data_IF_309035596608
#
_entry.id   IF_309035596608
#
_cell.length_a   1.000
_cell.length_b   1.000
_cell.length_c   1.000
_cell.angle_alpha   90.00
_cell.angle_beta   90.00
_cell.angle_gamma   90.00
#
_symmetry.space_group_name_H-M   'P 1'
#
loop_
_entity.id
_entity.type
_entity.pdbx_description
1 polymer ?
#
# COMPACT_ATOMS: atom_id res chain seq x y z
N UNK A 1 -56.69 32.35 -12.09
CA UNK A 1 -55.82 32.35 -13.10
C UNK A 1 -54.96 31.08 -13.49
N UNK A 2 -55.52 30.08 -14.08
CA UNK A 2 -54.83 28.56 -14.08
C UNK A 2 -53.72 28.45 -15.21
N UNK A 3 -52.24 28.15 -15.53
CA UNK A 3 -51.97 27.81 -16.49
C UNK A 3 -50.87 26.84 -15.36
N UNK A 4 -51.31 25.30 -16.50
CA UNK A 4 -51.02 24.14 -16.66
C UNK A 4 -50.37 23.88 -18.16
N UNK A 5 -49.06 23.45 -17.96
CA UNK A 5 -48.09 22.92 -18.50
C UNK A 5 -47.72 21.28 -18.48
N UNK A 6 -47.95 20.78 -19.64
CA UNK A 6 -47.58 19.11 -19.65
C UNK A 6 -46.86 18.79 -20.53
N UNK A 7 -45.85 18.39 -20.43
CA UNK A 7 -45.45 16.70 -21.44
C UNK A 7 -43.75 16.85 -21.67
N UNK A 8 -43.10 16.01 -21.52
CA UNK A 8 -43.47 14.24 -22.26
C UNK A 8 -42.55 13.57 -21.85
N UNK A 9 -43.34 12.39 -21.53
CA UNK A 9 -42.76 10.95 -21.47
C UNK A 9 -42.13 10.23 -22.74
N UNK A 10 -40.94 9.93 -22.74
CA UNK A 10 -40.08 9.12 -23.96
C UNK A 10 -39.59 7.77 -23.51
N UNK A 11 -40.25 6.97 -23.69
CA UNK A 11 -40.32 5.50 -23.38
C UNK A 11 -39.58 5.01 -24.47
N UNK A 12 -38.38 4.56 -24.57
CA UNK A 12 -38.03 3.75 -25.85
C UNK A 12 -37.42 2.43 -25.27
N UNK A 13 -38.07 1.21 -25.04
CA UNK A 13 -38.33 0.03 -25.40
C UNK A 13 -37.60 -0.46 -26.79
N UNK A 14 -36.70 -1.12 -26.72
CA UNK A 14 -36.10 -2.27 -28.26
C UNK A 14 -36.09 -3.41 -27.38
N UNK A 15 -36.32 -4.48 -27.35
CA UNK A 15 -36.11 -6.28 -27.52
C UNK A 15 -35.69 -6.59 -28.10
N UNK A 16 -34.26 -7.86 -28.22
CA UNK A 16 -34.67 -8.34 -29.42
C UNK A 16 -33.89 -9.65 -29.20
N UNK A 17 -35.03 -10.39 -28.88
CA UNK A 17 -34.78 -11.94 -29.32
C UNK A 17 -33.99 -12.86 -28.42
N UNK A 18 -34.57 -13.86 -27.79
CA UNK A 18 -33.91 -15.04 -27.30
C UNK A 18 -33.66 -16.13 -28.35
N UNK A 19 -32.69 -16.93 -28.14
CA UNK A 19 -32.03 -18.08 -28.67
C UNK A 19 -31.85 -18.93 -27.82
N UNK A 20 -32.38 -20.11 -27.20
CA UNK A 20 -32.16 -21.16 -26.47
C UNK A 20 -31.55 -22.07 -27.45
N UNK A 21 -29.55 -22.02 -27.07
CA UNK A 21 -28.80 -23.44 -27.39
C UNK A 21 -28.57 -24.76 -26.19
N UNK A 22 -29.74 -25.77 -26.92
CA UNK A 22 -29.08 -26.83 -25.96
C UNK A 22 -28.35 -27.53 -26.70
N UNK A 23 -26.89 -27.54 -25.87
CA UNK A 23 -26.26 -28.84 -25.94
C UNK A 23 -26.16 -29.86 -24.43
N UNK A 24 -25.80 -30.83 -25.23
CA UNK A 24 -26.01 -32.27 -24.53
C UNK A 24 -24.77 -32.89 -24.69
N UNK A 25 -24.14 -33.30 -23.49
CA UNK A 25 -23.03 -34.23 -23.46
C UNK A 25 -21.57 -34.56 -23.52
N UNK A 26 -20.83 -34.10 -22.75
CA UNK A 26 -19.67 -34.55 -23.18
C UNK A 26 -18.11 -33.84 -21.99
N UNK A 27 -17.92 -35.21 -21.36
CA UNK A 27 -16.62 -34.86 -20.30
C UNK A 27 -15.27 -34.29 -21.24
N UNK A 28 -14.90 -33.26 -19.88
CA UNK A 28 -13.68 -33.60 -19.59
C UNK A 28 -13.05 -32.23 -18.43
N UNK A 29 -12.34 -33.09 -17.42
CA UNK A 29 -11.78 -32.07 -16.63
C UNK A 29 -10.58 -31.19 -16.93
N UNK A 30 -11.54 -29.82 -16.92
CA UNK A 30 -10.61 -28.29 -16.76
C UNK A 30 -11.07 -27.78 -15.66
N UNK A 31 -10.86 -27.80 -14.41
CA UNK A 31 -10.95 -26.79 -13.36
C UNK A 31 -9.78 -25.76 -13.92
N UNK A 32 -10.80 -25.14 -14.07
CA UNK A 32 -10.54 -22.94 -14.21
C UNK A 32 -9.27 -22.78 -13.24
N UNK A 33 -8.06 -23.18 -14.15
CA UNK A 33 -7.05 -22.33 -13.12
C UNK A 33 -7.33 -21.22 -12.86
N UNK A 34 -7.39 -21.00 -11.28
CA UNK A 34 -7.38 -19.48 -11.02
C UNK A 34 -6.08 -18.90 -11.37
N UNK A 35 -6.01 -17.64 -12.13
CA UNK A 35 -4.97 -16.93 -12.47
C UNK A 35 -4.33 -16.92 -10.98
N UNK A 36 -3.15 -17.96 -10.64
CA UNK A 36 -2.07 -17.45 -9.40
C UNK A 36 -0.96 -16.48 -10.67
N UNK A 37 -0.79 -15.42 -8.96
CA UNK A 37 0.43 -14.29 -9.34
C UNK A 37 1.36 -14.68 -10.69
N UNK A 38 1.45 -14.42 -11.87
CA UNK A 38 2.00 -14.78 -13.07
C UNK A 38 3.32 -13.85 -12.88
N UNK A 39 4.37 -14.30 -11.84
CA UNK A 39 5.68 -13.92 -11.92
C UNK A 39 5.90 -13.92 -13.01
N UNK A 40 6.10 -12.76 -14.01
CA UNK A 40 7.27 -12.87 -15.47
C UNK A 40 8.50 -12.01 -14.84
N UNK A 41 9.57 -12.52 -14.81
CA UNK A 41 11.13 -11.94 -14.78
C UNK A 41 10.99 -10.72 -15.64
N UNK A 42 10.47 -9.74 -14.92
CA UNK A 42 11.05 -8.11 -15.04
C UNK A 42 10.92 -7.60 -13.81
N UNK A 43 12.85 -7.03 -13.05
CA UNK A 43 12.05 -6.60 -11.93
C UNK A 43 11.31 -5.35 -12.19
N UNK A 44 10.30 -5.88 -11.13
CA UNK A 44 9.39 -5.32 -11.41
C UNK A 44 9.55 -3.30 -10.66
N UNK A 45 9.44 -2.52 -10.95
CA UNK A 45 10.11 -1.44 -11.10
C UNK A 45 9.21 -1.12 -9.32
N UNK A 46 10.32 -0.71 -8.52
CA UNK A 46 9.56 -0.45 -7.09
C UNK A 46 10.33 1.16 -7.14
N UNK A 47 9.77 2.06 -6.38
CA UNK A 47 10.16 3.27 -5.75
C UNK A 47 11.56 3.30 -5.23
N UNK A 48 12.27 4.68 -5.17
CA UNK A 48 13.40 4.81 -4.52
C UNK A 48 14.46 5.52 -4.82
N UNK A 49 15.12 5.95 -5.13
CA UNK A 49 16.08 7.35 -5.08
C UNK A 49 15.69 8.19 -6.48
N UNK A 50 15.46 9.29 -6.60
CA UNK A 50 14.91 9.94 -8.00
C UNK A 50 16.56 9.97 -8.79
N UNK A 51 16.68 9.29 -9.70
CA UNK A 51 17.77 9.61 -10.84
C UNK A 51 17.83 11.70 -10.94
N UNK A 52 18.61 11.86 -10.38
CA UNK A 52 18.89 13.23 -10.65
C UNK A 52 19.33 13.80 -12.05
N UNK A 53 18.77 13.24 -13.15
CA UNK A 53 19.40 13.52 -14.52
C UNK A 53 20.85 12.45 -14.74
N UNK A 54 21.39 12.61 -16.20
CA UNK A 54 22.76 12.03 -16.55
C UNK A 54 23.89 12.56 -15.73
N UNK A 55 23.70 12.52 -14.06
CA UNK A 55 24.71 13.31 -13.21
C UNK A 55 24.74 11.84 -12.39
N UNK A 56 25.76 12.21 -11.50
CA UNK A 56 26.18 11.21 -10.18
C UNK A 56 25.04 11.35 -9.61
N UNK A 57 24.55 9.94 -8.36
CA UNK A 57 23.54 10.29 -7.41
C UNK A 57 24.53 11.34 -6.44
N UNK A 58 23.61 11.92 -5.63
CA UNK A 58 24.48 12.84 -4.60
C UNK A 58 24.78 11.29 -3.69
N UNK A 59 25.91 11.42 -2.96
CA UNK A 59 26.87 10.47 -1.94
C UNK A 59 25.97 11.09 -0.67
N UNK A 60 25.27 10.60 0.25
CA UNK A 60 24.18 11.01 1.01
C UNK A 60 24.78 10.63 2.24
N UNK A 61 25.66 9.36 2.37
CA UNK A 61 26.60 9.08 3.52
C UNK A 61 25.77 8.03 4.07
N UNK A 62 24.77 7.03 4.12
CA UNK A 62 24.10 6.35 4.46
C UNK A 62 24.50 5.34 5.18
N UNK A 63 24.73 5.12 6.64
CA UNK A 63 24.56 4.25 6.98
C UNK A 63 23.52 3.14 7.57
N UNK A 64 22.42 3.74 7.76
CA UNK A 64 21.24 3.11 7.74
C UNK A 64 20.06 3.36 7.13
N UNK A 65 18.79 2.58 7.21
CA UNK A 65 17.59 3.27 6.91
C UNK A 65 16.52 2.12 7.57
N UNK A 66 15.43 2.79 8.34
CA UNK A 66 14.49 2.59 8.76
C UNK A 66 13.21 2.90 8.62
N UNK A 67 11.90 2.56 8.42
CA UNK A 67 10.54 2.78 8.25
C UNK A 67 9.35 2.19 9.20
N UNK A 68 9.04 2.98 9.79
CA UNK A 68 8.22 3.09 10.70
C UNK A 68 6.67 4.10 10.24
N UNK A 69 5.53 3.29 11.15
CA UNK A 69 4.54 4.08 11.49
C UNK A 69 4.55 5.04 12.45
N UNK A 70 4.77 6.62 11.75
CA UNK A 70 4.99 7.87 12.75
C UNK A 70 3.45 8.08 13.21
N UNK A 71 2.27 8.02 12.35
CA UNK A 71 0.62 7.68 13.05
C UNK A 71 0.22 6.54 12.56
N UNK A 72 -1.32 6.89 12.78
CA UNK A 72 -2.28 5.79 11.99
C UNK A 72 -2.26 5.75 10.86
N UNK A 73 -2.01 7.10 9.86
CA UNK A 73 -2.52 7.00 8.46
C UNK A 73 -1.11 7.43 8.05
N UNK A 74 0.34 7.34 9.05
CA UNK A 74 1.73 8.11 8.37
C UNK A 74 2.48 7.13 8.67
N UNK A 75 3.13 6.87 7.17
CA UNK A 75 4.83 6.31 7.28
C UNK A 75 5.94 6.58 7.22
N UNK A 76 7.01 7.23 8.12
CA UNK A 76 8.06 7.45 7.49
C UNK A 76 8.82 6.98 7.29
N UNK A 77 10.28 6.94 7.03
CA UNK A 77 11.62 6.40 6.72
C UNK A 77 12.20 7.38 6.98
N UNK A 78 13.12 6.84 7.92
CA UNK A 78 14.16 7.69 8.01
C UNK A 78 15.42 6.90 7.91
N UNK A 79 17.02 8.21 7.43
CA UNK A 79 18.08 7.54 7.23
C UNK A 79 18.97 7.88 8.62
N UNK A 80 19.74 7.21 8.78
CA UNK A 80 21.35 7.64 9.56
C UNK A 80 22.69 7.54 8.48
N UNK A 81 23.70 8.74 9.19
CA UNK A 81 24.63 8.75 8.67
C UNK A 81 25.42 7.45 9.00
N UNK A 82 26.51 7.03 8.21
CA UNK A 82 27.62 5.97 8.48
C UNK A 82 28.56 6.62 9.40
N UNK A 83 28.40 6.05 10.55
CA UNK A 83 29.19 6.42 11.92
C UNK A 83 30.54 5.44 11.44
N UNK A 84 31.29 5.91 12.32
CA UNK A 84 32.38 5.08 12.90
C UNK A 84 32.17 4.06 13.92
N UNK A 85 32.05 2.77 13.18
CA UNK A 85 31.76 1.97 14.63
C UNK A 85 31.78 2.32 16.28
N UNK A 86 32.47 3.23 16.93
CA UNK A 86 32.18 4.09 18.05
C UNK A 86 31.29 4.96 18.44
N UNK A 87 30.56 5.18 17.05
CA UNK A 87 29.70 6.35 17.69
C UNK A 87 28.14 5.89 17.22
N UNK A 88 28.10 4.19 17.00
CA UNK A 88 26.54 3.39 17.13
C UNK A 88 25.35 3.88 17.52
N UNK A 89 25.39 4.44 19.18
CA UNK A 89 24.58 4.73 20.69
C UNK A 89 23.76 6.06 20.31
N UNK A 90 24.26 6.78 19.56
CA UNK A 90 24.06 8.21 19.54
C UNK A 90 23.72 8.99 18.09
N UNK A 91 23.28 8.40 17.13
CA UNK A 91 23.01 8.48 15.96
C UNK A 91 21.80 8.51 15.66
N UNK A 92 21.31 9.94 15.66
CA UNK A 92 19.91 10.62 15.31
C UNK A 92 19.62 10.15 13.67
N UNK A 93 18.07 9.56 14.06
CA UNK A 93 17.52 9.50 12.72
C UNK A 93 17.35 10.89 12.21
N UNK A 94 17.49 11.04 10.77
CA UNK A 94 16.46 12.05 10.43
C UNK A 94 15.66 11.49 9.40
N UNK A 95 14.45 11.82 9.28
CA UNK A 95 13.06 11.63 7.88
C UNK A 95 13.53 12.03 7.07
N UNK A 96 13.32 11.36 6.24
CA UNK A 96 13.91 11.77 4.39
C UNK A 96 12.24 11.80 3.26
N UNK A 97 11.50 10.90 4.10
CA UNK A 97 10.65 10.97 2.95
C UNK A 97 9.34 10.13 4.28
N UNK A 98 8.32 10.61 3.68
CA UNK A 98 6.41 10.50 4.74
C UNK A 98 5.80 10.27 3.55
N UNK A 99 4.87 9.47 3.89
CA UNK A 99 3.29 8.75 3.44
C UNK A 99 2.57 9.40 4.42
N UNK A 100 1.85 10.31 3.64
CA UNK A 100 0.27 10.26 4.91
C UNK A 100 -0.98 9.61 4.05
N UNK A 101 -1.68 8.97 4.12
CA UNK A 101 -3.09 8.73 3.80
C UNK A 101 -3.62 9.19 4.25
N UNK A 102 -4.44 9.68 3.61
CA UNK A 102 -6.22 10.13 3.52
C UNK A 102 -7.49 9.67 3.60
N UNK A 103 -7.65 8.12 2.47
CA UNK A 103 -8.84 7.68 2.88
C UNK A 103 -8.38 6.42 2.20
N UNK A 104 -9.13 5.43 2.18
CA UNK A 104 -9.38 4.10 1.18
C UNK A 104 -10.78 3.67 0.97
N UNK A 105 -11.34 3.67 -0.53
CA UNK A 105 -12.38 3.58 -0.75
C UNK A 105 -12.43 2.22 -1.50
N UNK A 106 -13.13 1.51 -1.48
CA UNK A 106 -13.61 0.55 -2.48
C UNK A 106 -14.34 0.98 -3.61
N UNK A 107 -13.51 0.32 -4.63
CA UNK A 107 -13.67 0.59 -6.08
C UNK A 107 -13.89 -0.76 -7.11
N UNK A 108 -14.90 -1.94 -7.19
CA UNK A 108 -14.79 -2.59 -7.72
C UNK A 108 -14.38 -3.92 -6.76
N UNK A 109 -13.61 -4.75 -7.35
CA UNK A 109 -12.99 -5.46 -6.58
C UNK A 109 -11.68 -4.89 -5.70
N UNK A 110 -11.41 -3.76 -5.90
CA UNK A 110 -9.84 -3.48 -5.47
C UNK A 110 -10.30 -2.22 -4.33
N UNK A 111 -9.53 -1.83 -3.48
CA UNK A 111 -9.22 -0.96 -2.67
C UNK A 111 -8.54 0.65 -3.11
N UNK A 112 -8.84 1.72 -3.50
CA UNK A 112 -8.33 2.50 -3.36
C UNK A 112 -7.93 3.61 -2.53
N UNK A 113 -6.90 3.74 -2.23
CA UNK A 113 -5.84 4.62 -1.44
C UNK A 113 -5.43 5.90 -1.94
N UNK A 114 -6.33 6.99 -1.38
CA UNK A 114 -5.47 8.80 -1.58
C UNK A 114 -4.61 9.08 -0.41
N UNK A 115 -3.83 9.63 -0.48
CA UNK A 115 -2.76 10.33 0.08
C UNK A 115 -1.79 11.57 -0.52
N UNK A 116 -0.68 12.08 0.27
CA UNK A 116 0.31 12.98 0.01
C UNK A 116 1.68 11.93 0.33
N UNK A 117 2.31 12.10 -0.23
CA UNK A 117 3.73 11.94 -0.45
C UNK A 117 4.52 13.34 -0.49
N UNK A 118 5.77 13.22 1.05
CA UNK A 118 6.36 14.18 1.04
C UNK A 118 8.28 13.81 1.37
N UNK A 119 8.74 14.34 0.59
CA UNK A 119 10.74 14.45 0.23
C UNK A 119 11.14 15.40 1.31
N UNK A 120 11.63 15.13 2.35
CA UNK A 120 11.97 16.16 3.63
C UNK A 120 13.93 16.24 3.35
N UNK A 121 14.32 15.85 2.15
CA UNK A 121 15.57 15.59 2.21
C UNK A 121 15.92 16.94 1.57
N UNK A 122 17.18 17.47 2.03
CA UNK A 122 18.01 18.81 1.10
C UNK A 122 18.75 18.62 0.06
N UNK A 123 18.53 17.20 -0.27
CA UNK A 123 19.75 16.83 -1.61
C UNK A 123 19.40 15.31 -1.97
N UNK A 124 18.76 15.00 -3.29
CA UNK A 124 18.49 14.03 -3.50
C UNK A 124 17.44 14.00 -4.61
N UNK A 125 16.55 12.92 -4.51
CA UNK A 125 14.68 12.81 -4.63
C UNK A 125 14.45 11.20 -4.25
N UNK A 126 12.86 11.30 -4.32
CA UNK A 126 11.90 9.82 -3.52
C UNK A 126 11.26 10.08 -4.90
N UNK A 127 10.82 8.91 -5.58
CA UNK A 127 10.36 7.94 -6.46
C UNK A 127 9.15 7.34 -5.80
N UNK A 128 8.14 7.70 -5.26
CA UNK A 128 7.20 6.06 -5.49
C UNK A 128 5.83 6.11 -6.16
N UNK A 129 5.93 4.63 -5.78
CA UNK A 129 5.44 4.04 -6.82
C UNK A 129 4.16 2.47 -6.38
N UNK A 130 3.52 2.36 -7.39
CA UNK A 130 1.98 1.74 -6.90
C UNK A 130 2.38 0.31 -6.42
N UNK A 131 3.84 -0.45 -6.55
CA UNK A 131 3.87 -1.52 -5.93
C UNK A 131 4.69 -1.65 -4.83
N UNK A 132 5.10 -0.04 -4.04
CA UNK A 132 5.33 0.14 -3.04
C UNK A 132 4.35 0.14 -1.87
N UNK A 133 2.97 0.24 -2.48
CA UNK A 133 2.15 0.50 -1.64
C UNK A 133 1.17 -1.15 -1.35
N UNK A 134 0.92 -2.04 -0.60
CA UNK A 134 0.48 -3.05 -0.23
C UNK A 134 -1.07 -3.20 0.64
N UNK A 135 -1.65 -4.37 0.82
CA UNK A 135 -2.60 -4.19 0.83
C UNK A 135 -2.64 -6.02 1.99
N UNK A 136 -2.35 -5.97 2.78
CA UNK A 136 -1.85 -7.13 4.20
C UNK A 136 -3.57 -7.20 4.93
N UNK A 137 -3.90 -9.10 4.71
CA UNK A 137 -5.01 -9.51 4.87
C UNK A 137 -4.63 -10.75 5.50
N UNK A 138 -5.44 -10.82 6.59
CA UNK A 138 -4.93 -11.95 7.24
C UNK A 138 -5.10 -13.72 7.19
N UNK A 139 -4.68 -14.67 6.84
CA UNK A 139 -5.08 -16.03 6.31
C UNK A 139 -5.89 -16.18 7.71
N UNK A 140 -6.89 -17.51 7.07
CA UNK A 140 -7.22 -18.31 7.93
C UNK A 140 -6.06 -19.01 8.74
N UNK A 141 -6.25 -18.51 10.26
CA UNK A 141 -5.34 -19.38 11.55
C UNK A 141 -4.24 -18.66 11.29
N UNK A 142 -3.62 -17.50 10.55
CA UNK A 142 -2.75 -16.40 11.24
C UNK A 142 -3.10 -15.68 12.24
N UNK A 143 -2.70 -15.20 13.31
CA UNK A 143 -2.99 -14.15 13.46
C UNK A 143 -1.78 -12.86 14.00
N UNK A 144 -0.95 -13.15 12.79
CA UNK A 144 0.23 -12.34 12.42
C UNK A 144 1.58 -12.04 13.24
N UNK A 145 1.48 -12.91 14.21
CA UNK A 145 2.57 -13.26 15.23
C UNK A 145 3.48 -14.82 14.69
N UNK A 146 3.98 -14.11 13.90
CA UNK A 146 5.20 -15.83 13.20
C UNK A 146 5.46 -16.77 14.55
N UNK A 147 5.70 -17.67 14.30
CA UNK A 147 6.12 -18.34 15.55
C UNK A 147 7.51 -18.71 15.20
N UNK A 148 8.29 -18.25 16.35
CA UNK A 148 9.67 -17.75 16.44
C UNK A 148 10.73 -18.16 15.50
N UNK A 149 11.08 -17.02 14.59
CA UNK A 149 11.66 -17.25 13.64
C UNK A 149 10.93 -17.29 12.02
N UNK A 150 9.87 -17.07 11.85
CA UNK A 150 8.84 -16.95 10.39
C UNK A 150 8.73 -15.98 10.40
N UNK A 151 8.62 -15.51 8.99
CA UNK A 151 8.61 -13.48 8.32
C UNK A 151 7.21 -13.60 8.77
N UNK A 152 7.25 -12.02 9.52
CA UNK A 152 6.13 -11.77 9.80
C UNK A 152 5.16 -11.04 9.14
N UNK A 153 5.56 -11.30 8.05
CA UNK A 153 4.42 -11.57 6.78
C UNK A 153 3.56 -13.28 6.43
N UNK A 154 4.00 -14.05 6.73
CA UNK A 154 3.40 -15.58 6.90
C UNK A 154 2.40 -15.66 6.77
N UNK A 155 1.61 -14.64 7.96
CA UNK A 155 0.21 -14.85 8.40
C UNK A 155 -0.85 -14.01 7.61
N UNK A 156 -0.09 -13.39 6.33
CA UNK A 156 -1.07 -12.55 5.98
C UNK A 156 -0.72 -12.83 4.05
N UNK A 157 -2.06 -13.13 3.15
CA UNK A 157 -1.89 -12.89 2.06
C UNK A 157 -2.05 -11.25 1.22
N UNK A 158 -1.30 -11.14 0.81
CA UNK A 158 -0.82 -9.40 0.11
C UNK A 158 -1.31 -9.09 -1.23
N UNK A 159 -2.15 -7.91 -1.37
CA UNK A 159 -2.69 -7.42 -2.62
C UNK A 159 -1.49 -6.26 -2.85
N UNK A 160 -1.32 -5.96 -3.81
CA UNK A 160 -0.82 -4.89 -4.44
C UNK A 160 -1.41 -4.32 -6.19
N UNK A 161 -1.10 -3.08 -6.48
CA UNK A 161 -1.86 -2.58 -7.66
C UNK A 161 -1.59 -3.82 -8.69
N UNK A 162 -2.31 -3.76 -9.62
CA UNK A 162 -2.64 -4.74 -10.66
C UNK A 162 -1.54 -4.60 -11.43
N UNK A 163 -1.29 -3.46 -12.08
CA UNK A 163 -0.03 -2.39 -13.27
C UNK A 163 0.94 -1.60 -12.25
N UNK A 164 2.22 -1.83 -12.68
CA UNK A 164 3.09 -1.22 -12.19
C UNK A 164 3.17 0.82 -12.94
N UNK A 165 2.88 1.56 -11.57
CA UNK A 165 2.61 2.99 -11.87
C UNK A 165 3.50 3.91 -11.27
N UNK A 166 4.06 4.79 -11.70
CA UNK A 166 4.85 5.96 -11.13
C UNK A 166 3.42 6.82 -10.27
N UNK A 167 3.79 6.89 -9.06
CA UNK A 167 2.71 7.70 -8.11
C UNK A 167 3.46 9.41 -8.19
N UNK A 168 4.50 9.22 -7.49
CA UNK A 168 4.80 10.31 -7.80
C UNK A 168 6.45 10.71 -7.50
N UNK A 169 7.13 12.07 -7.93
CA UNK A 169 8.64 11.95 -7.89
C UNK A 169 8.68 13.61 -7.37
N UNK A 170 9.30 13.61 -6.14
CA UNK A 170 9.58 14.38 -5.44
C UNK A 170 11.09 14.53 -4.99
N UNK A 171 11.21 15.74 -5.07
CA UNK A 171 12.77 16.56 -4.75
C UNK A 171 12.79 17.76 -4.20
N UNK A 172 13.75 18.16 -3.63
CA UNK A 172 13.88 19.67 -2.67
C UNK A 172 13.56 20.83 -3.07
N UNK A 173 13.03 20.64 -4.60
CA UNK A 173 11.98 21.73 -5.33
C UNK A 173 10.38 21.22 -5.80
N UNK A 174 10.45 20.33 -4.93
CA UNK A 174 9.11 19.74 -5.38
C UNK A 174 8.51 18.87 -4.25
N UNK A 175 8.83 19.01 -3.07
CA UNK A 175 8.72 18.09 -1.88
C UNK A 175 7.36 17.46 -1.80
N UNK A 176 6.76 17.77 -2.42
CA UNK A 176 5.32 17.23 -2.21
C UNK A 176 4.12 16.73 -3.00
N UNK A 177 3.75 15.47 -3.62
CA UNK A 177 2.71 15.46 -4.34
C UNK A 177 1.26 14.36 -3.70
N UNK A 178 0.47 14.73 -4.28
CA UNK A 178 -0.81 14.02 -4.08
C UNK A 178 -0.44 12.80 -5.07
N UNK A 179 -0.98 11.28 -4.29
CA UNK A 179 -1.20 10.12 -4.98
C UNK A 179 -2.79 10.00 -4.64
N UNK A 180 -2.54 8.61 -5.76
CA UNK A 180 -3.59 7.87 -5.63
C UNK A 180 -3.28 6.48 -5.86
N UNK A 181 -3.61 5.37 -5.40
CA UNK A 181 -3.33 3.84 -5.93
C UNK A 181 -4.65 2.98 -5.68
N UNK A 182 -4.75 1.96 -6.39
CA UNK A 182 -5.67 1.13 -6.38
C UNK A 182 -5.02 -0.39 -6.52
N UNK A 183 -5.50 -1.10 -5.23
CA UNK A 183 -5.32 -2.29 -4.71
C UNK A 183 -5.91 -3.05 -5.22
N UNK A 184 -5.74 -4.27 -6.50
CA UNK A 184 -6.55 -4.55 -6.50
C UNK A 184 -6.88 -6.14 -6.17
N UNK A 185 -8.05 -6.85 -6.23
CA UNK A 185 -8.73 -7.82 -5.78
C UNK A 185 -8.44 -8.00 -4.34
N UNK A 186 -8.76 -6.84 -4.01
CA UNK A 186 -8.34 -6.68 -1.97
C UNK A 186 -10.26 -7.42 -1.61
N UNK A 187 -10.14 -8.72 -0.98
CA UNK A 187 -11.34 -9.06 -0.28
C UNK A 187 -12.21 -8.52 0.20
N UNK A 188 -13.56 -8.22 0.29
CA UNK A 188 -14.60 -7.35 0.71
C UNK A 188 -14.16 -7.36 2.38
N UNK A 189 -14.42 -6.07 3.13
CA UNK A 189 -14.38 -6.16 4.51
C UNK A 189 -15.33 -7.32 5.08
N UNK A 190 -15.10 -8.16 5.92
CA UNK A 190 -16.36 -9.09 6.33
C UNK A 190 -17.37 -7.56 7.17
N UNK A 191 -18.37 -7.60 6.53
CA UNK A 191 -18.96 -6.72 8.05
C UNK A 191 -19.05 -6.75 9.43
N UNK A 192 -18.47 -6.07 10.17
CA UNK A 192 -18.14 -6.51 11.69
C UNK A 192 -17.23 -7.18 12.02
N UNK A 193 -16.00 -7.60 10.92
CA UNK A 193 -14.60 -7.47 11.81
C UNK A 193 -13.67 -6.74 12.46
N UNK A 194 -14.20 -6.26 13.18
CA UNK A 194 -13.48 -5.50 14.87
C UNK A 194 -13.41 -6.95 15.08
N UNK A 195 -11.76 -6.93 15.55
CA UNK A 195 -11.66 -8.16 16.94
C UNK A 195 -12.19 -7.56 17.86
N UNK A 196 -12.50 -8.76 19.11
CA UNK A 196 -13.31 -8.07 20.30
C UNK A 196 -12.85 -7.35 21.57
N UNK A 197 -11.01 -6.52 20.49
CA UNK A 197 -10.47 -5.80 21.12
C UNK A 197 -10.53 -3.98 20.42
N UNK A 198 -11.42 -4.46 19.46
CA UNK A 198 -11.82 -3.13 18.45
C UNK A 198 -10.56 -3.01 17.21
N UNK A 199 -9.55 -3.90 17.43
CA UNK A 199 -8.41 -3.84 16.06
C UNK A 199 -9.16 -4.46 14.79
N UNK A 200 -9.04 -3.85 13.58
CA UNK A 200 -9.08 -4.07 12.32
C UNK A 200 -7.61 -5.33 11.77
N UNK A 201 -8.35 -6.38 11.17
CA UNK A 201 -7.23 -7.02 10.75
C UNK A 201 -6.43 -6.88 9.66
N UNK A 202 -6.77 -5.95 9.19
CA UNK A 202 -6.03 -5.64 7.92
C UNK A 202 -5.07 -4.22 8.25
N UNK A 203 -4.54 -4.59 7.25
CA UNK A 203 -2.90 -3.26 6.75
C UNK A 203 -2.69 -2.52 5.74
N UNK A 204 -2.78 -1.73 5.67
CA UNK A 204 -1.92 -0.93 4.36
C UNK A 204 -0.17 -1.11 4.68
N UNK A 205 0.67 -0.89 3.92
CA UNK A 205 1.84 -1.06 4.06
C UNK A 205 2.48 -0.37 2.91
N UNK A 206 3.36 0.47 3.45
CA UNK A 206 4.52 0.77 2.58
C UNK A 206 5.49 -0.08 2.44
N UNK A 207 6.21 -0.53 1.61
CA UNK A 207 7.39 -1.70 1.59
C UNK A 207 8.43 -0.58 1.03
N UNK A 208 9.61 -0.65 2.17
CA UNK A 208 10.67 -0.09 1.94
C UNK A 208 11.12 -0.92 0.42
N UNK A 209 12.16 -0.18 -0.35
CA UNK A 209 13.04 -0.53 -1.13
C UNK A 209 13.99 -1.50 -0.35
N UNK A 210 14.43 -2.96 -0.91
CA UNK A 210 15.66 -3.21 -0.54
C UNK A 210 16.95 -2.98 -0.58
N UNK A 211 16.84 -2.09 -1.57
CA UNK A 211 18.30 -1.30 -2.03
C UNK A 211 17.82 0.28 -1.49
N UNK A 212 18.61 1.51 -0.93
CA UNK A 212 18.12 2.59 -1.43
C UNK A 212 19.64 3.89 -0.68
N UNK A 213 19.77 4.45 -1.65
CA UNK A 213 20.52 5.07 -1.47
C UNK A 213 22.29 4.45 -1.50
N UNK A 214 22.73 3.42 -2.28
CA UNK A 214 23.50 2.46 -2.23
C UNK A 214 23.19 1.60 -0.57
N UNK A 215 22.60 2.25 -0.24
CA UNK A 215 22.16 0.88 1.29
C UNK A 215 21.30 -0.02 0.88
N UNK A 216 22.11 -0.99 1.67
CA UNK A 216 21.45 -2.39 1.65
C UNK A 216 20.16 -2.33 2.92
N UNK A 217 18.47 -2.12 2.42
CA UNK A 217 18.17 -2.17 3.80
C UNK A 217 17.64 -3.59 4.63
N UNK A 218 17.93 -3.52 5.26
CA UNK A 218 17.63 -5.33 6.71
C UNK A 218 16.45 -4.92 7.06
N UNK A 219 15.61 -5.69 6.90
CA UNK A 219 14.21 -5.78 7.87
C UNK A 219 14.39 -6.08 9.17
N UNK A 220 14.02 -5.82 10.02
CA UNK A 220 13.80 -5.94 11.52
C UNK A 220 13.16 -7.38 12.05
N UNK A 221 13.59 -8.10 12.49
CA UNK A 221 13.25 -9.43 12.72
C UNK A 221 12.00 -9.60 13.38
N UNK A 222 11.54 -8.72 14.18
CA UNK A 222 10.51 -8.74 15.24
C UNK A 222 9.66 -7.96 14.87
N UNK A 223 9.21 -6.94 14.13
CA UNK A 223 8.08 -6.42 13.14
C UNK A 223 7.86 -6.11 11.59
N UNK A 224 6.96 -6.07 11.29
CA UNK A 224 6.91 -5.64 9.83
C UNK A 224 6.96 -4.28 9.62
N UNK A 225 7.14 -3.54 9.37
CA UNK A 225 7.77 -2.14 8.69
C UNK A 225 6.58 -1.66 7.77
N UNK A 226 6.62 -0.07 8.61
CA UNK A 226 5.79 0.69 7.52
C UNK A 226 4.14 -0.04 7.16
N UNK A 227 3.76 -1.07 8.44
CA UNK A 227 2.32 -1.41 8.28
C UNK A 227 1.61 -0.32 9.12
N UNK A 228 0.21 -0.12 8.55
CA UNK A 228 -1.00 0.50 9.15
C UNK A 228 -2.22 0.08 8.98
N UNK A 229 -3.09 0.28 10.26
CA UNK A 229 -4.16 -0.66 9.90
C UNK A 229 -4.97 0.39 9.65
N UNK A 230 -6.00 -0.02 8.30
CA UNK A 230 -6.82 0.51 7.84
C UNK A 230 -8.51 -0.64 7.84
N UNK A 231 -9.44 0.73 7.56
CA UNK A 231 -10.25 0.17 7.48
C UNK A 231 -11.22 1.29 6.11
N UNK A 232 -12.06 0.84 5.28
CA UNK A 232 -12.72 1.18 3.99
C UNK A 232 -13.50 2.16 4.39
N UNK A 233 -13.39 3.51 3.53
CA UNK A 233 -13.55 5.10 4.30
C UNK A 233 -12.86 6.11 4.13
N UNK A 234 -13.37 7.32 4.80
CA UNK A 234 -12.90 8.40 4.97
C UNK A 234 -12.69 8.72 6.45
N UNK A 235 -13.21 8.14 7.15
CA UNK A 235 -12.95 8.20 8.98
C UNK A 235 -11.73 7.09 9.34
N UNK A 236 -10.88 6.67 8.79
CA UNK A 236 -9.84 5.48 9.51
C UNK A 236 -8.83 5.92 9.85
N UNK A 237 -8.55 6.97 9.63
CA UNK A 237 -7.66 7.97 10.81
C UNK A 237 -7.62 8.37 12.12
N UNK A 238 -9.38 8.28 12.76
CA UNK A 238 -9.65 8.67 13.76
C UNK A 238 -9.50 7.72 15.05
N UNK A 239 -8.77 6.70 14.83
CA UNK A 239 -8.90 5.59 16.19
C UNK A 239 -6.98 5.76 16.32
N UNK A 240 -7.33 6.50 17.85
CA UNK A 240 -5.99 6.93 18.70
C UNK A 240 -4.86 5.79 18.06
N UNK A 241 -3.80 6.04 18.27
CA UNK A 241 -2.32 4.75 18.44
C UNK A 241 -2.72 4.50 20.19
N UNK A 242 -2.29 3.35 20.14
CA UNK A 242 -2.24 2.46 21.47
C UNK A 242 -0.74 3.50 21.79
N UNK A 243 -0.52 3.73 22.94
CA UNK A 243 0.63 4.21 23.63
C UNK A 243 1.84 2.73 23.49
N UNK A 244 1.53 1.54 23.17
CA UNK A 244 2.53 0.45 22.83
C UNK A 244 3.08 0.51 21.15
N UNK A 245 3.59 1.01 21.21
CA UNK A 245 4.73 0.95 19.78
C UNK A 245 4.72 -0.12 18.35
N UNK A 246 4.38 -1.14 19.28
CA UNK A 246 4.70 -2.81 18.39
C UNK A 246 3.49 -3.38 17.81
N UNK A 247 2.23 -2.31 17.57
CA UNK A 247 1.00 -2.67 17.28
C UNK A 247 0.24 -1.39 16.23
N UNK A 248 0.54 -0.84 15.77
CA UNK A 248 0.07 0.42 14.64
C UNK A 248 -1.51 0.33 14.85
N UNK A 249 -2.18 -0.49 15.29
CA UNK A 249 -3.30 -0.79 15.46
C UNK A 249 -3.99 -0.22 16.86
N UNK A 250 -4.83 1.31 17.35
CA UNK A 250 -5.27 1.81 18.31
C UNK A 250 -6.54 0.90 19.19
#
# INVERSE_FOLDING_TARGET
>A
MTVRTAGAVATVALLVLTGCVESDDGADDNAAETPGPSGTDGETPYGGPTPLGEGEQPDLDIGGVVTEAAANDTVELATRGAGTEDAMDATEWETRFRITFDGAQREGTGVTFTGQAEYLGDTGGYLLHSHDIRVLVPTEGGDGRGEDGESPEEGYETFTAAEPAQLATLTPENPDEEFSVTIADVPPEPEGRRNDDGTVGRFVKYRTPPELWGHTVEAPPDFTPGRLCYFEGEEWHDIPLFDYTDYPCG
#
